data_IF_214355470400
#
_entry.id   IF_214355470400
#
_cell.length_a   1.000
_cell.length_b   1.000
_cell.length_c   1.000
_cell.angle_alpha   90.00
_cell.angle_beta   90.00
_cell.angle_gamma   90.00
#
_symmetry.space_group_name_H-M   'P 1'
#
loop_
_entity.id
_entity.type
_entity.pdbx_description
1 polymer ?
#
# COMPACT_ATOMS: atom_id res chain seq x y z
N UNK A 1 -48.87 31.23 -13.05
CA UNK A 1 -48.55 30.26 -12.91
C UNK A 1 -47.11 29.74 -13.32
N UNK A 2 -45.85 30.21 -12.64
CA UNK A 2 -44.73 30.56 -13.40
C UNK A 2 -43.74 30.83 -12.16
N UNK A 3 -43.62 30.03 -11.01
CA UNK A 3 -43.26 29.93 -9.86
C UNK A 3 -42.70 28.59 -9.07
N UNK A 4 -42.56 27.73 -10.12
CA UNK A 4 -41.97 26.57 -9.28
C UNK A 4 -40.87 25.91 -10.17
N UNK A 5 -40.28 26.63 -11.04
CA UNK A 5 -39.20 26.27 -11.77
C UNK A 5 -37.80 26.92 -11.61
N UNK A 6 -37.15 26.62 -10.16
CA UNK A 6 -35.97 27.34 -10.08
C UNK A 6 -35.28 26.42 -9.48
N UNK A 7 -35.89 25.48 -8.16
CA UNK A 7 -35.15 24.92 -7.41
C UNK A 7 -34.78 23.69 -7.53
N UNK A 8 -34.73 23.33 -8.99
CA UNK A 8 -34.33 21.74 -9.14
C UNK A 8 -32.80 21.91 -9.57
N UNK A 9 -32.32 22.77 -9.93
CA UNK A 9 -30.71 22.77 -10.29
C UNK A 9 -29.18 23.31 -9.72
N UNK A 10 -29.89 22.85 -8.24
CA UNK A 10 -28.36 23.10 -7.03
C UNK A 10 -28.03 21.69 -6.52
N UNK A 11 -28.62 20.33 -6.91
CA UNK A 11 -28.12 19.23 -6.15
C UNK A 11 -27.54 18.03 -7.34
N UNK A 12 -26.45 19.32 -8.15
CA UNK A 12 -25.18 18.45 -9.38
C UNK A 12 -23.98 18.01 -8.84
N UNK A 13 -23.90 18.65 -7.45
CA UNK A 13 -22.30 18.12 -7.02
C UNK A 13 -22.46 17.60 -5.99
N UNK A 14 -22.92 16.64 -5.73
CA UNK A 14 -22.74 14.91 -4.61
C UNK A 14 -22.38 14.35 -5.64
N UNK A 15 -20.99 14.66 -6.14
CA UNK A 15 -20.32 13.50 -6.37
C UNK A 15 -20.06 12.26 -5.38
N UNK A 16 -20.35 11.12 -6.17
CA UNK A 16 -20.05 10.08 -4.78
C UNK A 16 -17.81 9.70 -4.54
N UNK A 17 -18.14 9.99 -3.28
CA UNK A 17 -16.90 10.13 -2.78
C UNK A 17 -16.38 9.00 -3.36
N UNK A 18 -15.29 8.93 -4.25
CA UNK A 18 -14.94 7.57 -4.98
C UNK A 18 -14.29 6.84 -4.23
N UNK A 19 -14.10 5.36 -4.10
CA UNK A 19 -13.78 4.28 -2.92
C UNK A 19 -12.05 4.62 -2.97
N UNK A 20 -11.27 5.02 -1.58
CA UNK A 20 -10.73 5.12 -1.69
C UNK A 20 -9.31 4.31 -2.43
N UNK A 21 -8.71 4.77 -2.97
CA UNK A 21 -7.50 4.53 -4.31
C UNK A 21 -6.34 4.25 -2.70
N UNK A 22 -5.78 2.79 -3.40
CA UNK A 22 -4.41 3.19 -2.88
C UNK A 22 -2.88 4.40 -3.23
N UNK A 23 -2.45 4.93 -2.71
CA UNK A 23 -1.56 6.11 -2.22
C UNK A 23 -0.16 5.53 -2.20
N UNK A 24 0.13 4.27 -0.92
CA UNK A 24 1.59 4.03 -0.76
C UNK A 24 1.27 2.74 0.43
N UNK A 25 2.02 1.72 -0.31
CA UNK A 25 2.68 0.92 0.47
C UNK A 25 3.49 0.75 1.14
N UNK A 26 3.78 0.27 2.37
CA UNK A 26 5.46 0.29 2.94
C UNK A 26 4.91 -1.24 3.42
N UNK A 27 6.39 -1.40 3.38
CA UNK A 27 6.73 -2.65 3.95
C UNK A 27 7.49 -2.91 5.34
N UNK A 28 7.51 -3.71 6.24
CA UNK A 28 8.37 -3.39 7.54
C UNK A 28 8.73 -4.86 7.52
N UNK A 29 9.63 -5.73 8.24
CA UNK A 29 10.04 -7.30 8.43
C UNK A 29 8.79 -8.00 8.75
N UNK A 30 7.66 -7.61 9.51
CA UNK A 30 6.58 -8.47 9.79
C UNK A 30 5.26 -7.47 9.64
N UNK A 31 5.29 -6.23 8.99
CA UNK A 31 3.93 -5.43 8.94
C UNK A 31 4.01 -4.74 7.72
N UNK A 32 2.82 -5.04 6.81
CA UNK A 32 2.14 -4.24 5.37
C UNK A 32 1.68 -3.08 6.03
N UNK A 33 1.68 -2.00 6.11
CA UNK A 33 1.38 -0.59 5.99
C UNK A 33 0.67 -0.26 4.62
N UNK A 34 -1.04 0.01 4.03
CA UNK A 34 -0.92 0.45 3.81
C UNK A 34 -1.72 2.73 3.61
N UNK A 35 -1.42 2.94 3.12
CA UNK A 35 -1.89 3.96 3.25
C UNK A 35 -2.91 4.43 1.62
N UNK A 36 -4.09 4.99 1.85
CA UNK A 36 -5.42 5.40 0.78
C UNK A 36 -5.34 6.87 0.61
N UNK A 37 -6.04 7.32 -0.12
CA UNK A 37 -6.49 8.35 -1.07
C UNK A 37 -7.05 9.52 -0.15
N UNK A 38 -7.80 9.01 1.34
CA UNK A 38 -8.80 9.43 2.37
C UNK A 38 -7.80 9.67 3.46
N UNK A 39 -6.70 9.23 3.45
CA UNK A 39 -6.00 9.10 4.80
C UNK A 39 -5.98 8.22 5.78
N UNK A 40 -6.97 6.71 5.44
CA UNK A 40 -6.79 5.68 6.23
C UNK A 40 -5.95 4.95 5.85
N UNK A 41 -5.58 4.46 7.13
CA UNK A 41 -3.95 3.71 7.09
C UNK A 41 -4.52 2.13 7.52
N UNK A 42 -4.17 1.40 6.99
CA UNK A 42 -4.11 -0.19 7.25
C UNK A 42 -3.19 -0.94 7.20
N UNK A 43 -3.32 -1.55 8.38
CA UNK A 43 -2.07 -2.69 8.66
C UNK A 43 -2.36 -4.57 8.55
N UNK A 44 -1.45 -5.18 7.96
CA UNK A 44 -1.60 -6.75 8.26
C UNK A 44 -0.02 -7.49 8.48
N UNK A 45 -0.58 -7.63 8.92
CA UNK A 45 0.61 -9.11 10.08
C UNK A 45 1.29 -10.07 8.71
N UNK A 46 1.89 -9.45 7.45
CA UNK A 46 2.05 -9.90 6.04
C UNK A 46 2.80 -11.02 6.48
N UNK A 47 3.97 -11.16 7.16
CA UNK A 47 4.51 -12.40 7.30
C UNK A 47 4.13 -13.45 7.67
N UNK A 48 3.36 -13.17 9.22
CA UNK A 48 2.29 -14.14 9.54
C UNK A 48 1.42 -14.78 8.65
N UNK A 49 0.75 -14.00 7.66
CA UNK A 49 0.40 -14.37 6.74
C UNK A 49 1.03 -15.48 5.51
N UNK A 50 2.15 -15.39 6.08
CA UNK A 50 2.90 -15.66 4.30
C UNK A 50 2.92 -15.01 3.02
N UNK A 51 3.09 -13.79 3.38
CA UNK A 51 2.78 -13.12 2.08
C UNK A 51 1.57 -12.91 1.35
N UNK A 52 0.47 -13.90 1.82
CA UNK A 52 -1.12 -13.08 1.04
C UNK A 52 -2.21 -13.17 2.07
N UNK A 53 -2.54 -12.03 1.72
CA UNK A 53 -4.04 -12.08 2.63
C UNK A 53 -4.50 -10.48 2.31
N UNK A 54 -5.76 -10.81 3.52
CA UNK A 54 -6.59 -9.18 3.53
C UNK A 54 -6.26 -8.24 3.96
N UNK A 55 -6.80 -7.06 4.44
CA UNK A 55 -6.45 -5.88 4.64
C UNK A 55 -8.19 -5.93 5.14
N UNK A 56 -8.19 -6.69 6.54
CA UNK A 56 -9.18 -6.77 7.16
C UNK A 56 -10.12 -5.39 7.91
N UNK A 57 -8.97 -4.62 8.26
CA UNK A 57 -9.26 -3.29 8.92
C UNK A 57 -9.75 -2.42 7.91
N UNK A 58 -9.63 -2.62 6.54
CA UNK A 58 -9.69 -1.69 5.30
C UNK A 58 -10.87 -1.65 4.98
N UNK A 59 -11.88 -1.35 5.14
CA UNK A 59 -13.14 -1.29 4.28
C UNK A 59 -13.36 -2.55 4.09
N UNK A 60 -13.85 -3.09 2.55
CA UNK A 60 -14.67 -4.08 2.17
C UNK A 60 -13.48 -5.52 1.66
N UNK A 61 -12.52 -4.63 2.11
CA UNK A 61 -11.35 -5.68 1.87
C UNK A 61 -10.56 -5.89 0.51
N UNK A 62 -9.60 -5.12 1.10
CA UNK A 62 -8.26 -4.63 -0.43
C UNK A 62 -7.53 -6.24 0.06
N UNK A 63 -7.24 -6.70 -0.68
CA UNK A 63 -6.13 -8.11 -1.02
C UNK A 63 -4.80 -7.73 -1.08
N UNK A 64 -3.80 -8.54 -0.38
CA UNK A 64 -2.24 -7.96 -1.01
C UNK A 64 -2.12 -9.14 -0.99
N UNK A 65 -0.96 -9.30 -1.96
CA UNK A 65 0.38 -10.33 -1.97
C UNK A 65 1.85 -9.86 -2.22
N UNK A 66 2.15 -9.94 -1.55
CA UNK A 66 3.87 -9.37 -1.55
C UNK A 66 4.81 -10.75 -1.85
N UNK A 67 5.14 -10.21 -3.18
CA UNK A 67 6.60 -10.89 -3.54
C UNK A 67 8.28 -10.70 -2.86
N UNK A 68 8.98 -11.41 -2.08
CA UNK A 68 10.09 -11.39 -1.83
C UNK A 68 11.16 -11.64 -3.11
N UNK A 69 11.90 -10.34 -3.42
CA UNK A 69 12.87 -10.24 -4.50
C UNK A 69 14.00 -11.46 -3.77
N UNK A 70 13.87 -12.36 -3.84
CA UNK A 70 14.93 -13.97 -3.77
C UNK A 70 16.58 -12.92 -3.84
N UNK A 71 17.03 -12.49 -5.10
CA UNK A 71 18.13 -12.29 -5.94
C UNK A 71 18.93 -10.91 -5.41
N UNK A 72 18.80 -11.01 -3.80
CA UNK A 72 19.61 -9.48 -3.44
C UNK A 72 20.80 -9.44 -4.72
N UNK A 73 21.14 -8.49 -4.93
CA UNK A 73 23.09 -8.09 -5.50
C UNK A 73 23.74 -8.62 -4.36
N UNK A 74 25.19 -9.31 -4.57
CA UNK A 74 25.99 -9.00 -3.36
C UNK A 74 25.99 -7.90 -2.41
N UNK A 75 26.27 -6.47 -3.13
CA UNK A 75 26.39 -5.54 -2.16
C UNK A 75 25.29 -5.07 -1.30
N UNK A 76 24.20 -5.89 -1.43
CA UNK A 76 22.72 -5.77 -0.78
C UNK A 76 23.25 -7.05 0.56
N UNK A 77 23.56 -7.93 0.07
CA UNK A 77 24.03 -9.14 0.86
C UNK A 77 24.79 -8.76 1.97
N UNK A 78 25.82 -8.07 1.64
CA UNK A 78 26.91 -7.95 2.23
C UNK A 78 26.36 -6.84 3.51
N UNK A 79 25.75 -5.93 2.87
CA UNK A 79 25.25 -5.21 3.53
C UNK A 79 24.08 -5.31 4.78
N UNK A 80 23.39 -6.42 4.13
CA UNK A 80 22.36 -6.88 5.67
C UNK A 80 23.01 -7.68 6.41
N UNK A 81 24.42 -8.76 5.78
CA UNK A 81 25.24 -9.24 6.80
C UNK A 81 25.60 -8.35 7.92
N UNK A 82 26.28 -7.21 7.25
CA UNK A 82 26.85 -6.60 8.33
C UNK A 82 25.80 -5.34 9.29
N UNK A 83 24.63 -5.51 8.57
CA UNK A 83 23.49 -4.60 9.52
C UNK A 83 23.72 -5.42 10.82
N UNK A 84 23.34 -7.17 10.13
CA UNK A 84 22.75 -8.06 11.62
C UNK A 84 24.15 -8.73 12.44
N UNK A 85 25.24 -8.19 11.88
CA UNK A 85 26.60 -8.61 12.69
C UNK A 85 26.58 -7.59 13.95
N UNK A 86 25.63 -6.48 13.08
CA UNK A 86 26.34 -4.38 14.10
C UNK A 86 24.62 -4.93 15.20
N UNK A 87 24.30 -5.85 15.30
CA UNK A 87 22.64 -5.86 16.17
C UNK A 87 21.79 -4.84 15.81
N UNK A 88 22.05 -4.29 14.26
CA UNK A 88 21.34 -3.59 13.81
C UNK A 88 19.64 -4.33 13.14
N UNK A 89 19.48 -5.57 13.39
CA UNK A 89 18.55 -6.19 12.91
C UNK A 89 17.50 -5.72 13.04
N UNK A 90 16.59 -5.70 11.74
CA UNK A 90 15.09 -5.19 11.30
C UNK A 90 14.97 -4.07 10.81
N UNK A 91 16.33 -3.24 10.64
CA UNK A 91 16.36 -1.84 10.36
C UNK A 91 16.35 -1.86 8.88
N UNK A 92 16.58 -2.85 7.84
CA UNK A 92 16.44 -3.45 6.63
C UNK A 92 15.06 -3.76 5.86
N UNK A 93 13.95 -3.24 5.49
CA UNK A 93 13.09 -3.39 4.86
C UNK A 93 13.35 -4.18 3.58
N UNK A 94 12.59 -5.47 3.65
CA UNK A 94 12.99 -6.30 2.42
C UNK A 94 12.77 -5.64 1.33
N UNK A 95 13.14 -6.29 0.24
CA UNK A 95 12.86 -6.14 -1.12
C UNK A 95 12.32 -6.87 -1.73
N UNK A 96 10.73 -6.04 -1.81
CA UNK A 96 9.70 -7.19 -2.47
C UNK A 96 8.98 -6.04 -3.02
N UNK A 97 8.14 -6.88 -4.14
CA UNK A 97 6.89 -6.40 -4.56
C UNK A 97 5.65 -6.58 -3.82
N UNK A 98 4.36 -5.45 -3.93
CA UNK A 98 3.51 -5.60 -3.24
C UNK A 98 2.52 -5.15 -4.12
N UNK A 99 1.62 -6.09 -4.66
CA UNK A 99 0.66 -6.42 -5.29
C UNK A 99 -0.50 -5.82 -4.43
N UNK A 100 -1.76 -4.79 -4.47
CA UNK A 100 -3.20 -4.36 -3.55
C UNK A 100 -3.87 -4.63 -4.57
N UNK A 101 -4.78 -5.45 -4.55
CA UNK A 101 -6.01 -5.40 -5.23
C UNK A 101 -7.08 -4.68 -4.63
N UNK A 102 -7.62 -3.86 -5.07
CA UNK A 102 -8.89 -3.45 -4.64
C UNK A 102 -10.12 -3.95 -4.70
N UNK A 103 -11.25 -3.79 -3.80
CA UNK A 103 -12.28 -4.37 -4.15
C UNK A 103 -13.43 -4.43 -5.33
N UNK A 104 -12.68 -3.68 -6.16
CA UNK A 104 -13.54 -3.36 -7.81
C UNK A 104 -12.59 -4.85 -8.46
N UNK A 105 -11.44 -5.13 -8.25
CA UNK A 105 -10.28 -5.85 -8.83
C UNK A 105 -9.59 -5.42 -9.76
N UNK A 106 -8.84 -4.46 -9.30
CA UNK A 106 -7.98 -3.35 -9.93
C UNK A 106 -6.63 -3.59 -9.06
N UNK A 107 -6.14 -3.93 -9.60
CA UNK A 107 -4.39 -4.65 -9.44
C UNK A 107 -3.62 -3.12 -9.15
N UNK A 108 -2.91 -2.73 -8.42
CA UNK A 108 -1.85 -1.67 -8.05
C UNK A 108 -0.53 -2.30 -6.75
N UNK A 109 0.55 -1.76 -8.09
CA UNK A 109 1.59 -2.81 -7.72
C UNK A 109 2.76 -1.73 -6.91
N UNK A 110 3.25 -1.96 -5.94
CA UNK A 110 4.21 -1.33 -5.17
C UNK A 110 5.68 -1.47 -4.56
N UNK A 111 6.68 -1.25 -4.73
CA UNK A 111 7.76 -1.83 -4.99
C UNK A 111 8.55 -1.52 -3.46
N UNK A 112 8.72 -2.22 -2.68
CA UNK A 112 10.07 -2.19 -1.18
C UNK A 112 11.08 -1.86 -1.57
N UNK A 113 11.91 -1.53 -1.30
CA UNK A 113 12.10 -0.04 -0.74
C UNK A 113 11.76 0.84 -2.01
N UNK A 114 10.56 2.26 -1.45
CA UNK A 114 10.54 2.68 -2.83
C UNK A 114 11.95 3.28 -3.37
N UNK A 115 12.08 3.57 -4.69
CA UNK A 115 13.08 3.90 -5.64
C UNK A 115 13.28 5.23 -4.86
N UNK A 116 14.37 5.66 -4.63
CA UNK A 116 15.01 6.87 -4.45
C UNK A 116 15.13 7.23 -5.95
N UNK A 117 14.06 8.61 -5.75
CA UNK A 117 14.34 10.17 -6.96
C UNK A 117 15.57 10.65 -6.67
N UNK A 118 16.39 10.00 -7.80
CA UNK A 118 17.75 10.34 -7.74
C UNK A 118 17.15 11.89 -8.67
N UNK A 119 17.08 13.00 -7.73
CA UNK A 119 16.58 14.48 -8.31
C UNK A 119 17.53 14.99 -8.69
N UNK A 120 17.58 15.67 -10.73
CA UNK A 120 18.34 15.97 -10.99
C UNK A 120 18.62 17.63 -11.00
#
# INVERSE_FOLDING_TARGET
MHKFMTLMLLAGCAAPFGTPVPQAARLSTDVLTLTLSDGTICRADWAAAGGVGRLEPCGPGYGYAVEVVQNPNLLRQLFTGLTEALGAEGSVPPMAEVTITDPAGVDTVFVSPPPVDMGD
#
